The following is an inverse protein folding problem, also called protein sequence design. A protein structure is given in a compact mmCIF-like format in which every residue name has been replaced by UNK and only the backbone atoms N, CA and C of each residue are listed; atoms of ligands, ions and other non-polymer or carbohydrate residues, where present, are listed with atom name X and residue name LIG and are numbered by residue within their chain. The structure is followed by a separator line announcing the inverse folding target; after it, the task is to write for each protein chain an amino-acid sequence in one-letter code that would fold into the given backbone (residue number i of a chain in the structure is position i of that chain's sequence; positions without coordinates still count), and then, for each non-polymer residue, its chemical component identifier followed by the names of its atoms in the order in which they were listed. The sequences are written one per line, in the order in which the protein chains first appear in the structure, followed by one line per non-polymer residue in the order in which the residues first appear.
data_IF_585746303954
#
_entry.id   IF_585746303954
#
_cell.length_a   1.000
_cell.length_b   1.000
_cell.length_c   1.000
_cell.angle_alpha   90.00
_cell.angle_beta   90.00
_cell.angle_gamma   90.00
#
_symmetry.space_group_name_H-M   'P 1'
#
loop_
_entity.id
_entity.type
_entity.pdbx_description
1 polymer ?
#
# COMPACT_ATOMS: atom_id res chain seq x y z
N UNK A 1 -2.26 13.39 22.94
CA UNK A 1 -2.06 14.82 22.14
C UNK A 1 -3.06 14.71 20.93
N UNK A 2 -3.41 15.62 20.47
CA UNK A 2 -4.25 15.56 19.86
C UNK A 2 -4.39 15.07 17.79
N UNK A 3 -5.45 14.74 17.23
CA UNK A 3 -5.72 14.51 15.52
C UNK A 3 -5.06 15.50 14.91
N UNK A 4 -3.82 15.67 15.14
CA UNK A 4 -3.07 17.19 14.10
C UNK A 4 -1.96 16.82 13.39
N UNK A 5 -1.00 15.63 13.04
CA UNK A 5 0.02 15.55 12.41
C UNK A 5 0.05 14.44 11.44
N UNK A 6 -0.54 13.79 10.81
CA UNK A 6 -0.74 12.65 9.79
C UNK A 6 -0.38 13.32 8.30
N UNK A 7 0.11 13.30 7.72
CA UNK A 7 -0.16 13.66 6.10
C UNK A 7 -0.78 12.61 5.62
N UNK A 8 -2.00 13.08 5.06
CA UNK A 8 -3.01 11.93 4.99
C UNK A 8 -4.39 12.97 3.81
N UNK A 9 -4.86 12.50 2.65
CA UNK A 9 -5.44 13.02 1.82
C UNK A 9 -7.06 13.42 2.61
N UNK A 10 -7.63 13.96 2.64
CA UNK A 10 -8.85 14.56 3.71
C UNK A 10 -10.07 13.70 3.61
N UNK A 11 -10.52 13.16 2.94
CA UNK A 11 -11.74 11.95 2.52
C UNK A 11 -11.09 10.60 3.77
N UNK A 12 -10.04 10.20 3.14
CA UNK A 12 -9.14 9.10 4.31
C UNK A 12 -8.89 9.84 5.54
N UNK A 13 -8.85 10.72 6.00
CA UNK A 13 -8.63 11.57 7.27
C UNK A 13 -9.75 11.39 8.08
N UNK A 14 -11.21 11.55 7.46
CA UNK A 14 -12.73 11.38 7.47
C UNK A 14 -12.63 9.89 8.39
N UNK A 15 -12.39 9.11 7.68
CA UNK A 15 -12.96 7.86 7.82
C UNK A 15 -11.81 6.52 8.53
N UNK A 16 -10.48 7.09 8.80
CA UNK A 16 -9.39 6.47 9.47
C UNK A 16 -8.67 7.37 10.68
N UNK A 17 -9.25 8.83 10.92
CA UNK A 17 -8.91 9.81 12.12
C UNK A 17 -8.48 8.69 13.51
N UNK A 18 -9.79 7.88 13.57
CA UNK A 18 -9.51 7.41 15.04
C UNK A 18 -8.69 6.18 15.01
N UNK A 19 -8.74 5.31 13.66
CA UNK A 19 -7.69 4.60 13.63
C UNK A 19 -6.40 5.01 14.45
N UNK A 20 -5.51 5.88 13.52
CA UNK A 20 -4.44 6.75 14.36
C UNK A 20 -4.35 6.64 15.53
N UNK A 21 -5.64 6.62 16.81
CA UNK A 21 -5.49 6.90 17.97
C UNK A 21 -5.39 5.50 19.11
N UNK A 22 -5.39 4.42 17.68
CA UNK A 22 -5.66 2.61 18.81
C UNK A 22 -4.32 2.37 19.07
N UNK A 23 -4.24 2.06 19.95
CA UNK A 23 -2.96 1.40 20.75
C UNK A 23 -2.07 0.61 19.91
N UNK A 24 -2.37 0.01 19.00
CA UNK A 24 -1.68 -1.09 18.11
C UNK A 24 -1.06 0.16 17.22
N UNK A 25 -1.42 1.28 16.90
CA UNK A 25 -0.92 2.04 15.91
C UNK A 25 0.27 3.23 16.31
N UNK A 26 0.34 3.04 17.83
CA UNK A 26 1.20 3.79 19.03
C UNK A 26 2.23 2.92 18.97
N UNK A 27 2.85 1.29 19.30
CA UNK A 27 3.17 0.15 19.36
C UNK A 27 3.72 0.17 18.16
N UNK A 28 3.45 0.82 16.46
CA UNK A 28 3.82 0.50 15.51
C UNK A 28 4.51 1.39 15.57
N UNK A 29 3.97 2.98 15.59
CA UNK A 29 5.10 3.84 15.18
C UNK A 29 6.25 3.90 16.55
N UNK A 30 6.04 3.07 17.67
CA UNK A 30 7.19 2.99 18.42
C UNK A 30 8.54 2.31 17.95
N UNK A 31 7.74 1.08 17.64
CA UNK A 31 8.92 0.01 16.43
C UNK A 31 9.29 0.98 15.35
N UNK A 32 8.49 1.79 14.50
CA UNK A 32 9.20 2.29 13.53
C UNK A 32 10.16 3.42 13.82
N UNK A 33 9.79 4.08 15.33
CA UNK A 33 11.24 4.62 15.54
C UNK A 33 12.32 4.38 16.24
N UNK A 34 12.20 3.15 16.78
CA UNK A 34 12.91 2.30 17.45
C UNK A 34 13.99 1.63 16.12
N UNK A 35 13.27 0.93 14.95
CA UNK A 35 14.18 1.03 14.06
C UNK A 35 15.07 1.39 13.07
N UNK A 36 14.36 2.90 13.40
CA UNK A 36 15.36 3.79 12.54
C UNK A 36 16.41 4.78 13.26
N UNK A 37 16.08 4.93 14.52
CA UNK A 37 17.50 5.32 15.79
C UNK A 37 18.20 4.25 15.48
N UNK A 38 17.96 2.80 15.68
CA UNK A 38 18.70 1.38 15.58
C UNK A 38 19.90 1.68 14.17
N UNK A 39 19.47 2.93 13.56
CA UNK A 39 20.00 2.98 12.25
C UNK A 39 20.01 2.15 10.88
N UNK A 40 18.73 1.89 10.98
CA UNK A 40 18.21 0.58 10.23
C UNK A 40 17.54 1.31 8.80
N UNK A 41 17.90 1.30 7.43
CA UNK A 41 17.15 2.10 6.31
C UNK A 41 16.10 1.11 6.10
N UNK A 42 14.86 2.06 6.48
CA UNK A 42 13.22 1.79 6.50
C UNK A 42 12.69 2.15 4.83
N UNK A 43 12.21 1.34 4.26
CA UNK A 43 11.46 1.34 2.97
C UNK A 43 9.91 1.63 2.55
N UNK A 44 9.08 2.52 2.25
CA UNK A 44 9.56 3.80 1.06
C UNK A 44 10.02 4.52 2.47
N UNK A 45 10.62 5.50 1.89
CA UNK A 45 10.33 6.84 3.06
C UNK A 45 9.12 7.32 3.85
N UNK A 46 9.39 7.65 5.11
CA UNK A 46 8.26 7.97 5.99
C UNK A 46 7.12 8.82 5.24
N UNK A 47 7.23 9.85 4.58
CA UNK A 47 6.16 10.76 3.74
C UNK A 47 5.34 9.84 2.70
N UNK A 48 6.30 8.52 2.65
CA UNK A 48 5.63 7.81 1.67
C UNK A 48 4.71 6.39 2.12
N UNK A 49 4.82 6.67 3.27
CA UNK A 49 4.10 5.14 3.77
C UNK A 49 2.38 5.28 3.50
N UNK A 50 1.80 6.40 3.65
CA UNK A 50 0.30 6.83 3.20
C UNK A 50 -0.01 6.70 1.54
N UNK A 51 1.03 6.86 0.54
CA UNK A 51 0.78 7.14 -0.97
C UNK A 51 -0.11 6.69 -1.26
N UNK A 52 -0.17 5.34 -1.13
CA UNK A 52 -1.32 4.79 -1.79
C UNK A 52 -2.60 5.29 -1.63
N UNK A 53 -3.10 6.04 0.04
CA UNK A 53 -4.07 6.64 0.45
C UNK A 53 -4.22 8.24 -0.39
N UNK A 54 -2.64 8.75 -0.72
CA UNK A 54 -2.69 9.70 -0.82
C UNK A 54 -2.79 9.96 -2.42
N UNK A 55 -2.49 9.10 -3.55
CA UNK A 55 -2.43 8.65 -4.49
C UNK A 55 -4.06 8.83 -5.20
N UNK A 56 -5.21 8.12 -4.52
CA UNK A 56 -6.57 7.65 -4.94
C UNK A 56 -7.28 8.21 -3.20
N UNK A 57 -8.15 9.14 -3.36
CA UNK A 57 -9.03 9.90 -2.34
C UNK A 57 -9.80 8.57 -2.54
N UNK A 58 -10.34 8.50 -0.99
CA UNK A 58 -11.73 7.40 0.06
C UNK A 58 -12.42 7.54 -1.19
N UNK A 59 -13.17 8.31 -2.04
CA UNK A 59 -14.45 8.14 -2.50
C UNK A 59 -14.11 8.43 -4.37
N UNK A 60 -12.89 8.14 -4.77
CA UNK A 60 -12.81 7.86 -6.29
C UNK A 60 -12.11 6.04 -6.58
N UNK A 61 -11.85 5.58 -5.35
CA UNK A 61 -11.19 4.33 -4.92
C UNK A 61 -12.72 3.13 -6.14
N UNK A 62 -11.99 2.75 -7.37
CA UNK A 62 -12.70 1.93 -7.92
C UNK A 62 -12.17 -0.26 -7.82
N UNK A 63 -11.23 0.16 -7.85
CA UNK A 63 -10.78 -1.02 -7.87
C UNK A 63 -9.24 -1.13 -6.54
N UNK A 64 -9.13 -2.04 -5.76
CA UNK A 64 -8.37 -2.43 -4.55
C UNK A 64 -7.54 -3.24 -5.33
N UNK A 65 -6.13 -3.00 -5.15
CA UNK A 65 -5.22 -4.30 -5.92
C UNK A 65 -4.73 -3.85 -4.49
N UNK A 66 -4.26 -5.19 -3.45
CA UNK A 66 -3.36 -5.81 -2.34
C UNK A 66 -1.80 -6.72 -2.64
N UNK A 67 -0.79 -5.99 -2.79
CA UNK A 67 0.25 -6.45 -2.37
C UNK A 67 0.74 -6.81 -0.83
N UNK A 68 2.18 -7.35 -0.50
CA UNK A 68 2.30 -8.14 0.78
C UNK A 68 2.99 -7.12 1.26
N UNK A 69 4.20 -6.69 1.17
CA UNK A 69 4.85 -5.53 1.70
C UNK A 69 6.02 -5.20 0.70
N UNK A 70 6.38 -3.39 0.97
CA UNK A 70 6.64 -2.66 -0.03
C UNK A 70 8.12 -3.44 -1.12
N UNK A 71 8.96 -2.59 -2.14
CA UNK A 71 9.78 -3.47 -2.30
C UNK A 71 11.04 -2.91 -1.27
N UNK A 72 11.82 -3.97 -0.83
CA UNK A 72 13.28 -3.68 -0.19
C UNK A 72 14.38 -3.70 -0.78
N UNK A 73 14.67 -2.96 -1.69
CA UNK A 73 15.68 -2.17 -2.50
C UNK A 73 15.75 -1.03 -2.49
N UNK A 74 16.81 -0.09 -2.65
CA UNK A 74 17.28 1.35 -2.55
C UNK A 74 16.75 1.74 -4.34
N UNK A 75 15.58 2.86 -3.28
CA UNK A 75 15.01 3.69 -4.78
C UNK A 75 13.91 2.91 -5.43
N UNK A 76 13.36 1.69 -4.85
CA UNK A 76 12.11 1.32 -5.54
C UNK A 76 11.26 1.30 -4.95
N UNK A 77 10.52 1.01 -3.93
CA UNK A 77 9.53 1.56 -3.36
C UNK A 77 9.07 2.69 -3.02
N UNK A 78 7.96 3.35 -3.22
CA UNK A 78 7.43 4.54 -3.09
C UNK A 78 5.59 4.88 -2.71
N UNK A 79 5.13 3.92 -1.75
CA UNK A 79 4.09 3.44 -1.43
C UNK A 79 3.08 3.39 -1.97
N UNK A 80 3.36 2.86 -2.91
CA UNK A 80 1.91 1.87 -4.00
C UNK A 80 2.86 0.79 -4.07
N UNK A 81 1.95 -0.54 -4.21
CA UNK A 81 1.89 -1.82 -3.84
C UNK A 81 2.45 -1.78 -6.09
N UNK A 82 3.51 -3.34 -6.04
CA UNK A 82 4.35 -3.40 -7.36
C UNK A 82 4.42 -2.42 -8.22
N UNK A 83 4.49 -1.07 -8.21
CA UNK A 83 4.84 -0.16 -8.30
C UNK A 83 6.65 0.18 -7.98
N UNK A 84 7.46 1.01 -9.17
CA UNK A 84 8.65 1.75 -8.87
C UNK A 84 9.01 2.94 -9.20
N UNK A 85 9.77 3.65 -9.17
CA UNK A 85 9.96 4.78 -9.32
C UNK A 85 10.10 5.41 -10.80
N UNK A 86 10.72 5.98 -11.67
CA UNK A 86 10.87 6.45 -12.86
C UNK A 86 12.16 6.30 -13.04
N UNK A 87 12.97 5.34 -14.25
CA UNK A 87 14.53 5.13 -13.92
C UNK A 87 14.45 3.65 -13.59
N UNK A 88 13.80 3.24 -12.45
CA UNK A 88 14.24 1.95 -11.98
C UNK A 88 13.08 0.90 -12.89
N UNK A 89 14.17 -0.41 -13.27
CA UNK A 89 13.86 -1.22 -14.08
C UNK A 89 12.47 -1.79 -13.13
N UNK A 90 11.00 -2.46 -14.22
CA UNK A 90 10.37 -2.82 -13.93
C UNK A 90 10.78 -4.43 -13.06
N UNK A 91 10.15 -4.60 -11.61
CA UNK A 91 10.50 -5.93 -10.89
C UNK A 91 10.14 -7.07 -11.51
N UNK A 92 10.27 -8.31 -11.49
CA UNK A 92 9.80 -9.38 -11.79
C UNK A 92 8.10 -9.53 -11.65
N UNK A 93 7.73 -9.49 -10.56
CA UNK A 93 6.43 -9.12 -10.28
C UNK A 93 5.24 -8.31 -11.15
N UNK A 94 5.77 -7.02 -11.46
CA UNK A 94 5.19 -6.40 -12.52
C UNK A 94 5.16 -6.25 -13.70
N UNK A 95 6.71 -7.13 -14.29
CA UNK A 95 7.10 -7.57 -15.28
C UNK A 95 5.88 -8.98 -15.94
N UNK A 96 5.13 -9.47 -14.55
CA UNK A 96 4.25 -10.88 -15.28
C UNK A 96 2.97 -9.83 -15.08
N UNK A 97 2.81 -9.02 -14.36
CA UNK A 97 1.55 -8.04 -14.57
C UNK A 97 0.96 -7.77 -15.88
N UNK A 98 2.39 -7.16 -16.66
CA UNK A 98 2.33 -6.36 -18.32
C UNK A 98 2.40 -7.48 -18.93
N UNK A 99 2.68 -8.78 -18.59
CA UNK A 99 2.69 -10.25 -19.84
C UNK A 99 1.85 -10.47 -19.71
N UNK A 100 0.68 -10.57 -18.93
CA UNK A 100 -0.90 -10.68 -18.11
C UNK A 100 -1.64 -9.78 -19.03
N UNK A 101 -1.66 -8.53 -18.92
CA UNK A 101 -1.92 -7.34 -19.18
C UNK A 101 -1.90 -7.40 -20.87
N UNK A 102 -0.96 -8.15 -21.84
CA UNK A 102 -0.73 -8.34 -23.08
C UNK A 102 -1.11 -9.09 -23.42
N UNK A 103 -1.33 -10.35 -22.99
CA UNK A 103 -2.01 -11.69 -23.14
C UNK A 103 -3.53 -11.44 -23.34
N UNK A 104 -3.86 -11.12 -22.02
CA UNK A 104 -5.33 -10.80 -21.78
C UNK A 104 -5.85 -10.31 -22.85
N UNK A 105 -5.75 -8.61 -22.83
CA UNK A 105 -6.16 -7.27 -23.35
C UNK A 105 -5.49 -7.25 -24.81
N UNK A 106 -4.34 -7.36 -25.04
CA UNK A 106 -3.40 -7.19 -25.97
C UNK A 106 -2.88 -5.93 -25.43
N UNK A 107 -2.61 -5.32 -24.33
CA UNK A 107 -2.19 -4.18 -23.95
C UNK A 107 -0.82 -3.63 -23.91
N UNK A 108 -0.03 -3.35 -24.93
CA UNK A 108 1.75 -3.61 -25.10
C UNK A 108 2.19 -2.77 -23.82
N UNK A 109 3.32 -3.69 -23.11
CA UNK A 109 4.20 -3.88 -22.23
C UNK A 109 4.55 -2.25 -22.07
N UNK A 110 4.45 -1.82 -20.76
CA UNK A 110 5.40 -0.64 -20.47
C UNK A 110 6.79 -0.23 -20.35
N UNK A 111 7.79 0.46 -20.18
CA UNK A 111 8.70 0.13 -20.41
C UNK A 111 9.04 0.71 -19.23
N UNK A 112 8.47 1.73 -18.48
CA UNK A 112 8.91 1.91 -17.09
C UNK A 112 7.56 0.68 -15.85
N UNK A 113 8.04 0.95 -14.54
CA UNK A 113 7.02 0.61 -13.41
C UNK A 113 6.45 1.32 -12.50
N UNK A 114 6.36 3.11 -12.85
CA UNK A 114 5.78 3.75 -11.97
C UNK A 114 4.40 3.68 -12.56
N UNK A 115 3.11 3.30 -11.75
CA UNK A 115 2.12 3.11 -11.70
C UNK A 115 1.10 4.40 -10.66
N UNK A 116 1.49 5.37 -10.99
CA UNK A 116 1.01 6.39 -10.69
C UNK A 116 -0.36 7.27 -11.14
N UNK A 117 -0.02 6.70 -12.80
CA UNK A 117 -1.46 6.89 -13.64
C UNK A 117 -2.43 5.86 -13.26
N UNK A 118 -2.22 4.61 -12.34
CA UNK A 118 -3.40 4.04 -12.33
C UNK A 118 -3.93 4.38 -11.22
N UNK A 119 -3.11 4.76 -10.26
CA UNK A 119 -3.39 5.46 -8.73
C UNK A 119 -4.62 6.68 -8.83
N UNK A 120 -4.46 7.48 -9.88
CA UNK A 120 -4.52 8.51 -10.25
C UNK A 120 -6.24 8.53 -11.39
N UNK A 121 -6.32 7.43 -11.51
CA UNK A 121 -7.51 6.29 -12.22
C UNK A 121 -8.77 5.41 -10.97
N UNK A 122 -8.19 5.86 -9.92
CA UNK A 122 -9.21 5.41 -8.65
C UNK A 122 -9.01 3.68 -8.66
N UNK A 123 -7.49 3.26 -8.68
CA UNK A 123 -6.81 2.46 -8.42
C UNK A 123 -6.26 1.83 -6.76
N UNK A 124 -6.69 1.92 -6.05
CA UNK A 124 -6.06 1.99 -4.72
C UNK A 124 -4.81 0.97 -4.84
N UNK A 125 -3.61 0.64 -4.49
CA UNK A 125 -2.26 0.30 -4.84
C UNK A 125 -2.20 -0.06 -3.78
N UNK A 126 -2.71 -0.73 -2.60
CA UNK A 126 -2.17 -1.06 -1.21
C UNK A 126 -1.44 -2.11 -1.00
N UNK A 127 -0.44 -2.00 -0.34
CA UNK A 127 0.18 -2.61 0.32
C UNK A 127 -0.38 -3.53 1.80
N UNK A 128 -0.45 -4.80 2.14
CA UNK A 128 -0.65 -5.53 3.46
C UNK A 128 -0.07 -4.99 4.43
N UNK A 129 1.50 -4.56 4.26
CA UNK A 129 2.23 -4.25 5.18
C UNK A 129 2.91 -2.98 4.31
N UNK A 130 2.84 -2.04 4.87
CA UNK A 130 3.75 -0.50 4.55
C UNK A 130 4.99 -0.03 4.50
N UNK A 131 5.73 -0.86 5.19
CA UNK A 131 6.92 -0.60 5.58
C UNK A 131 8.23 -2.14 5.65
N UNK A 132 9.20 -1.54 5.11
CA UNK A 132 10.06 -2.77 4.90
C UNK A 132 11.70 -2.31 5.35
N UNK A 133 12.10 -3.40 5.96
CA UNK A 133 13.85 -2.73 6.07
C UNK A 133 14.42 -3.24 5.18
N UNK A 134 15.36 -2.42 4.70
CA UNK A 134 16.37 -2.60 3.68
C UNK A 134 17.08 -4.31 3.37
N UNK A 135 16.65 -4.73 2.41
CA UNK A 135 17.33 -6.21 2.03
C UNK A 135 16.41 -7.49 2.82
N UNK A 136 15.35 -7.01 3.50
CA UNK A 136 14.76 -7.95 4.50
C UNK A 136 13.28 -8.14 4.22
N UNK A 137 12.60 -8.91 3.28
CA UNK A 137 11.49 -8.97 3.10
C UNK A 137 10.51 -9.45 3.99
N UNK A 138 10.03 -9.09 4.33
CA UNK A 138 8.52 -9.47 5.04
C UNK A 138 9.23 -9.31 6.82
N UNK A 139 10.31 -8.46 7.10
CA UNK A 139 10.82 -7.82 8.44
C UNK A 139 9.50 -6.72 9.04
N UNK A 140 8.66 -6.62 8.35
CA UNK A 140 7.90 -5.58 9.37
C UNK A 140 6.61 -6.55 9.70
N UNK A 141 6.35 -7.67 9.21
CA UNK A 141 4.82 -8.19 9.63
C UNK A 141 4.27 -8.28 11.21
N UNK A 142 3.34 -8.16 11.31
CA UNK A 142 2.62 -8.40 12.67
C UNK A 142 3.07 -7.30 13.41
N UNK A 143 3.37 -6.02 12.79
CA UNK A 143 3.82 -5.03 13.57
C UNK A 143 2.84 -4.20 13.66
N UNK A 144 1.59 -4.19 13.25
CA UNK A 144 0.22 -3.22 13.31
C UNK A 144 -0.23 -3.29 12.00
N UNK A 145 0.65 -3.02 10.48
CA UNK A 145 0.22 -2.58 9.60
C UNK A 145 -0.90 -3.52 9.37
N UNK A 146 -1.30 -4.41 9.34
CA UNK A 146 -2.10 -5.83 8.68
C UNK A 146 -3.46 -4.98 9.40
N UNK A 147 -3.52 -5.01 10.46
CA UNK A 147 -4.28 -4.32 11.19
C UNK A 147 -5.25 -3.14 11.09
N UNK A 148 -4.18 -2.07 10.60
CA UNK A 148 -4.41 -0.24 9.69
C UNK A 148 -4.83 -1.16 8.61
N UNK A 149 -4.20 -2.09 7.54
CA UNK A 149 -4.82 -2.28 5.97
C UNK A 149 -5.75 -3.17 5.90
N UNK A 150 -6.12 -3.91 7.17
CA UNK A 150 -7.57 -4.39 7.02
C UNK A 150 -8.72 -3.13 7.37
N UNK A 151 -8.46 -2.51 8.73
CA UNK A 151 -9.46 -1.38 8.87
C UNK A 151 -10.03 0.06 7.42
N UNK A 152 -8.78 -0.13 6.56
CA UNK A 152 -8.90 0.01 5.34
C UNK A 152 -9.97 -0.14 4.28
N UNK A 153 -9.59 -1.22 4.15
CA UNK A 153 -10.63 -2.25 3.05
C UNK A 153 -12.21 -2.86 4.11
N UNK A 154 -12.26 -2.54 5.49
CA UNK A 154 -13.00 -2.65 6.09
C UNK A 154 -14.44 -1.30 6.28
N UNK A 155 -13.33 -0.38 5.95
CA UNK A 155 -14.09 1.34 5.89
C UNK A 155 -14.71 1.00 4.01
N UNK A 156 -13.86 0.57 3.03
CA UNK A 156 -14.30 0.39 1.70
C UNK A 156 -15.26 -0.55 1.45
N UNK A 157 -15.20 -1.85 1.94
CA UNK A 157 -16.56 -2.72 2.23
C UNK A 157 -17.62 -2.03 2.49
N UNK A 158 -17.92 -1.31 4.17
CA UNK A 158 -19.27 -1.09 4.31
C UNK A 158 -19.46 0.55 4.17
N UNK A 159 -18.63 0.81 3.29
CA UNK A 159 -19.02 2.51 3.04
C UNK A 159 -19.23 3.18 1.40
N UNK A 160 -18.50 2.17 0.68
CA UNK A 160 -18.12 2.53 -0.87
C UNK A 160 -19.14 1.11 -1.47
N UNK A 161 -19.87 1.40 -2.75
CA UNK A 161 -19.87 0.31 -3.21
C UNK A 161 -19.56 -0.13 -5.10
N UNK A 162 -19.62 -1.40 -5.62
CA UNK A 162 -19.33 -1.49 -6.51
C UNK A 162 -17.63 -1.48 -6.79
N UNK A 163 -17.10 -1.76 -5.68
CA UNK A 163 -16.06 -1.74 -5.80
C UNK A 163 -15.03 -3.25 -6.49
N UNK A 164 -13.84 -3.46 -7.24
CA UNK A 164 -13.64 -4.82 -7.65
C UNK A 164 -11.98 -4.70 -6.79
N UNK A 165 -12.20 -6.31 -6.47
CA UNK A 165 -11.03 -6.49 -5.61
C UNK A 165 -10.31 -7.18 -6.02
N UNK A 166 -8.81 -7.00 -6.48
CA UNK A 166 -7.72 -7.78 -6.95
C UNK A 166 -6.74 -8.71 -6.02
N UNK A 167 -7.32 -9.61 -5.80
CA UNK A 167 -6.55 -10.18 -4.58
C UNK A 167 -4.99 -11.85 -5.44
N UNK A 168 -4.28 -11.29 -5.34
CA UNK A 168 -2.96 -12.02 -5.71
C UNK A 168 -2.64 -12.58 -4.87
N UNK A 169 -2.85 -14.50 -4.74
CA UNK A 169 -1.57 -14.76 -3.70
C UNK A 169 -2.50 -15.22 -2.21
N UNK A 170 -2.32 -15.98 -1.74
CA UNK A 170 -3.02 -16.63 -0.69
C UNK A 170 -3.38 -15.15 0.97
N UNK A 171 -2.33 -14.37 0.70
CA UNK A 171 -1.98 -13.24 1.92
C UNK A 171 -3.19 -12.38 1.59
N UNK A 172 -3.27 -11.95 0.15
CA UNK A 172 -4.50 -11.64 -0.33
C UNK A 172 -5.70 -11.75 0.10
N UNK A 173 -6.09 -13.27 -0.67
CA UNK A 173 -7.18 -14.21 -0.69
C UNK A 173 -7.90 -13.86 1.11
N UNK A 174 -6.95 -14.22 1.98
CA UNK A 174 -7.23 -14.06 2.84
C UNK A 174 -7.78 -12.85 3.67
N UNK A 175 -7.67 -11.94 3.29
CA UNK A 175 -7.67 -10.70 3.17
C UNK A 175 -8.85 -10.15 2.96
N UNK A 176 -9.27 -10.61 1.58
CA UNK A 176 -11.11 -10.80 0.77
C UNK A 176 -11.65 -11.49 1.26
N UNK A 177 -11.09 -12.30 2.01
CA UNK A 177 -12.72 -13.36 3.01
C UNK A 177 -13.47 -12.35 3.69
N UNK A 178 -13.36 -11.08 3.80
CA UNK A 178 -14.12 -10.11 4.96
C UNK A 178 -14.88 -9.06 3.56
N UNK A 179 -14.99 -9.52 1.91
CA UNK A 179 -15.23 -8.43 1.23
C UNK A 179 -16.72 -8.90 0.97
N UNK A 180 -17.72 -8.45 1.23
CA UNK A 180 -19.45 -8.89 0.88
C UNK A 180 -19.37 -9.16 -0.82
#
# INVERSE_FOLDING_TARGET
MTKSKVQLEESWKRHLGDEFEKPYMDELRSFLKHEIEAGKTIYPKGSEYFQALNSTSFDDVSVVIIGQDPYHGPGQAHGLCFSVKPGVAPPPSLVNIYKEMESDLGIPRASHGYLQSWADQGVLLLNNVLTVEAHKAGSHHGKGWETFTSAIIDHLNRERQHLVFMLWGSPAQKKGAAVD
#
